data_IF_426619649013
#
_entry.id   IF_426619649013
#
_cell.length_a   1.000
_cell.length_b   1.000
_cell.length_c   1.000
_cell.angle_alpha   90.00
_cell.angle_beta   90.00
_cell.angle_gamma   90.00
#
_symmetry.space_group_name_H-M   'P 1'
#
loop_
_entity.id
_entity.type
_entity.pdbx_description
1 polymer ?
#
# COMPACT_ATOMS: atom_id res chain seq x y z
N UNK A 1 38.76 -24.41 6.02
CA UNK A 1 38.24 -23.16 5.55
C UNK A 1 38.16 -23.30 4.27
N UNK A 2 37.04 -23.24 3.56
CA UNK A 2 37.32 -23.33 1.74
C UNK A 2 37.78 -21.79 1.57
N UNK A 3 39.20 -21.49 0.08
CA UNK A 3 39.13 -20.42 -0.35
C UNK A 3 38.22 -19.93 -1.19
N UNK A 4 38.01 -18.83 -1.49
CA UNK A 4 36.68 -18.55 -2.47
C UNK A 4 37.71 -19.14 -3.81
N UNK A 5 38.48 -18.99 -4.28
CA UNK A 5 39.31 -19.97 -5.25
C UNK A 5 38.39 -21.40 -5.31
N UNK A 6 38.24 -22.39 -4.27
CA UNK A 6 37.91 -23.69 -4.15
C UNK A 6 36.37 -23.34 -4.12
N UNK A 7 35.81 -22.61 -3.74
CA UNK A 7 34.03 -22.43 -3.80
C UNK A 7 33.94 -22.16 -5.44
N UNK A 8 34.10 -21.30 -6.15
CA UNK A 8 33.79 -20.86 -6.52
C UNK A 8 34.01 -21.79 -8.08
N UNK A 9 35.17 -22.60 -7.76
CA UNK A 9 35.55 -24.17 -8.72
C UNK A 9 34.34 -24.97 -8.92
N UNK A 10 33.59 -25.45 -6.93
CA UNK A 10 32.50 -26.38 -7.04
C UNK A 10 31.31 -25.81 -7.72
N UNK A 11 31.46 -24.57 -8.02
CA UNK A 11 30.09 -23.41 -7.77
C UNK A 11 29.58 -23.47 -9.08
N UNK A 12 31.29 -24.05 -10.25
CA UNK A 12 31.14 -23.38 -11.50
C UNK A 12 31.17 -22.42 -11.91
N UNK A 13 32.05 -21.12 -11.29
CA UNK A 13 32.14 -19.78 -11.16
C UNK A 13 33.49 -19.44 -11.58
N UNK A 14 34.01 -18.45 -12.39
CA UNK A 14 35.45 -17.79 -11.91
C UNK A 14 35.31 -17.03 -10.76
N UNK A 15 36.58 -17.03 -10.09
CA UNK A 15 36.74 -16.07 -9.15
C UNK A 15 36.45 -14.56 -9.47
N UNK A 16 36.93 -13.94 -10.92
CA UNK A 16 36.67 -12.87 -11.47
C UNK A 16 35.00 -12.27 -11.28
N UNK A 17 34.58 -13.45 -11.49
CA UNK A 17 32.22 -13.32 -12.01
C UNK A 17 32.03 -13.13 -10.23
N UNK A 18 32.34 -13.88 -9.29
CA UNK A 18 32.57 -13.57 -7.81
C UNK A 18 32.47 -12.15 -8.08
N UNK A 19 34.02 -11.80 -7.59
CA UNK A 19 34.19 -10.29 -7.54
C UNK A 19 33.54 -9.58 -8.20
N UNK A 20 33.18 -9.36 -9.19
CA UNK A 20 32.43 -8.39 -9.87
C UNK A 20 30.66 -8.72 -9.71
N UNK A 21 30.69 -9.43 -9.18
CA UNK A 21 28.94 -10.02 -8.75
C UNK A 21 28.84 -9.57 -7.05
N UNK A 22 29.75 -9.43 -6.49
CA UNK A 22 29.77 -8.84 -5.08
C UNK A 22 30.45 -6.85 -5.05
N UNK A 23 31.03 -6.49 -6.14
CA UNK A 23 30.94 -5.20 -6.15
C UNK A 23 29.85 -4.65 -6.66
N UNK A 24 28.98 -5.55 -7.79
CA UNK A 24 27.97 -5.05 -8.43
C UNK A 24 26.46 -4.61 -7.21
N UNK A 25 26.98 -6.02 -6.31
CA UNK A 25 25.72 -6.52 -5.14
C UNK A 25 26.07 -4.94 -3.99
N UNK A 26 27.14 -4.11 -4.10
CA UNK A 26 27.59 -3.66 -2.76
C UNK A 26 27.22 -2.28 -3.64
N UNK A 27 27.41 -1.59 -4.87
CA UNK A 27 26.87 -0.15 -5.46
C UNK A 27 25.68 -0.48 -5.88
N UNK A 28 24.86 -1.76 -5.88
CA UNK A 28 23.19 -1.36 -5.22
C UNK A 28 22.68 -1.24 -4.10
N UNK A 29 23.41 -1.49 -3.22
CA UNK A 29 22.99 -1.74 -1.78
C UNK A 29 23.23 0.29 -1.04
N UNK A 30 24.44 0.61 -1.87
CA UNK A 30 24.62 1.75 -1.78
C UNK A 30 23.73 2.80 -2.24
N UNK A 31 23.01 2.50 -3.56
CA UNK A 31 22.55 2.99 -4.40
C UNK A 31 21.24 2.86 -3.83
N UNK A 32 20.62 1.58 -3.33
CA UNK A 32 19.14 1.75 -2.64
C UNK A 32 19.34 2.37 -1.34
N UNK A 33 20.15 2.31 -0.37
CA UNK A 33 20.21 3.29 1.08
C UNK A 33 19.77 4.73 0.63
N UNK A 34 20.42 5.15 -0.39
CA UNK A 34 19.96 6.58 -0.84
C UNK A 34 19.31 6.78 -0.93
N UNK A 35 18.26 6.14 -2.08
CA UNK A 35 16.78 6.15 -2.83
C UNK A 35 16.16 6.12 -1.07
N UNK A 36 16.61 4.96 -0.48
CA UNK A 36 15.64 5.47 1.32
C UNK A 36 15.77 6.22 1.67
N UNK A 37 16.83 7.00 2.05
CA UNK A 37 16.93 7.98 2.50
C UNK A 37 16.30 8.94 2.61
N UNK A 38 16.25 9.54 0.78
CA UNK A 38 15.51 10.38 -0.52
C UNK A 38 14.00 10.05 0.43
N UNK A 39 13.27 9.04 0.46
CA UNK A 39 12.08 8.37 0.57
C UNK A 39 12.01 8.83 2.22
N UNK A 40 12.36 8.31 3.16
CA UNK A 40 12.13 8.71 4.29
C UNK A 40 12.04 10.51 4.61
N UNK A 41 13.35 11.35 4.11
CA UNK A 41 13.13 12.89 4.14
C UNK A 41 11.60 13.40 3.35
N UNK A 42 11.13 13.06 2.25
CA UNK A 42 10.31 13.22 1.61
C UNK A 42 9.19 12.74 2.91
N UNK A 43 8.84 11.45 3.40
CA UNK A 43 7.65 10.60 4.29
C UNK A 43 8.14 11.66 5.31
N UNK A 44 8.95 11.98 6.31
CA UNK A 44 8.82 12.82 7.27
C UNK A 44 8.28 14.29 7.31
N UNK A 45 8.18 14.87 5.79
CA UNK A 45 6.98 16.07 5.35
C UNK A 45 5.80 15.32 4.98
N UNK A 46 5.60 14.40 4.19
CA UNK A 46 4.30 14.04 3.70
C UNK A 46 4.47 12.50 3.81
N UNK A 47 3.64 12.29 5.37
CA UNK A 47 3.65 10.90 5.24
C UNK A 47 3.04 9.88 4.86
N UNK A 48 2.14 9.93 3.90
CA UNK A 48 1.15 9.37 3.02
C UNK A 48 1.37 9.45 1.88
N UNK A 49 2.70 9.97 1.42
CA UNK A 49 3.02 10.03 -0.08
C UNK A 49 3.16 8.73 -0.65
N UNK A 50 2.59 8.42 -2.44
CA UNK A 50 2.63 7.55 -2.87
C UNK A 50 3.87 7.41 -3.40
N UNK A 51 3.67 5.88 -3.78
CA UNK A 51 5.11 5.57 -4.86
C UNK A 51 5.30 5.85 -5.76
N UNK A 52 4.48 5.92 -6.70
CA UNK A 52 3.99 6.62 -7.80
C UNK A 52 4.59 8.27 -7.89
N UNK A 53 4.04 8.90 -7.19
CA UNK A 53 4.10 10.55 -6.77
C UNK A 53 5.73 10.53 -6.14
N UNK A 54 6.39 9.50 -5.20
CA UNK A 54 7.88 9.64 -5.28
C UNK A 54 8.67 9.25 -6.11
N UNK A 55 8.39 8.48 -6.83
CA UNK A 55 9.12 8.26 -8.50
C UNK A 55 8.59 9.28 -9.23
N UNK A 56 8.40 9.93 -9.37
CA UNK A 56 8.43 11.00 -10.07
C UNK A 56 9.10 12.27 -9.35
N UNK A 57 8.72 12.41 -8.21
CA UNK A 57 10.02 13.73 -7.11
C UNK A 57 11.37 13.11 -7.63
N UNK A 58 11.73 11.89 -7.78
CA UNK A 58 12.89 10.85 -7.54
C UNK A 58 13.56 11.62 -9.02
N UNK A 59 12.96 11.51 -10.17
CA UNK A 59 13.11 11.56 -11.59
C UNK A 59 13.06 13.45 -11.72
N UNK A 60 12.55 13.85 -10.80
CA UNK A 60 12.70 15.49 -11.28
C UNK A 60 13.64 15.96 -10.56
N UNK A 61 14.57 15.15 -9.63
CA UNK A 61 15.78 15.64 -9.42
C UNK A 61 16.82 16.05 -10.13
N UNK A 62 17.31 17.00 -9.46
CA UNK A 62 18.60 17.56 -11.36
C UNK A 62 20.25 17.15 -11.40
N UNK A 63 20.03 16.09 -10.15
CA UNK A 63 21.09 15.52 -10.20
C UNK A 63 20.70 13.68 -9.95
N UNK A 64 21.02 12.98 -11.37
CA UNK A 64 20.36 12.05 -11.88
C UNK A 64 20.66 10.75 -11.25
N UNK A 65 21.13 10.76 -10.05
CA UNK A 65 22.03 9.61 -9.09
C UNK A 65 21.42 8.64 -8.47
N UNK A 66 19.78 9.17 -8.63
CA UNK A 66 19.09 8.06 -7.80
C UNK A 66 17.75 7.20 -8.69
N UNK A 67 18.64 7.25 -9.83
CA UNK A 67 17.27 6.92 -11.36
C UNK A 67 16.92 5.45 -10.76
N UNK A 68 16.18 5.08 -10.39
CA UNK A 68 15.11 3.82 -10.14
C UNK A 68 14.18 3.24 -10.82
N UNK A 69 13.93 2.47 -11.72
CA UNK A 69 12.28 2.29 -12.47
C UNK A 69 11.70 2.31 -11.46
N UNK A 70 10.06 2.30 -11.61
CA UNK A 70 9.19 2.43 -10.85
C UNK A 70 8.87 1.00 -10.23
N UNK A 71 9.43 0.21 -11.10
CA UNK A 71 8.50 -1.63 -10.42
C UNK A 71 9.78 -2.04 -9.24
N UNK A 72 11.16 -1.16 -10.00
CA UNK A 72 12.37 -1.40 -8.69
C UNK A 72 12.09 -0.62 -7.63
N UNK A 73 11.63 0.76 -7.96
CA UNK A 73 11.22 1.24 -6.41
C UNK A 73 10.01 0.76 -5.47
N UNK A 74 8.86 0.23 -6.41
CA UNK A 74 7.95 -0.62 -5.39
C UNK A 74 8.50 -1.64 -4.82
N UNK A 75 9.34 -2.55 -5.02
CA UNK A 75 10.12 -3.81 -4.79
C UNK A 75 11.11 -3.52 -3.31
N UNK A 76 11.62 -2.44 -3.70
CA UNK A 76 12.72 -1.93 -2.56
C UNK A 76 11.54 -1.30 -1.62
N UNK A 77 10.54 -0.86 -1.45
CA UNK A 77 9.58 -0.25 -0.83
C UNK A 77 9.04 -1.41 0.18
N UNK A 78 8.77 -2.29 -0.94
CA UNK A 78 8.30 -3.99 -0.13
C UNK A 78 9.11 -4.21 0.51
N UNK A 79 10.23 -4.49 0.58
CA UNK A 79 11.56 -5.15 0.74
C UNK A 79 11.61 -4.59 2.45
N UNK A 80 11.49 -3.52 1.94
CA UNK A 80 11.57 -2.72 3.46
C UNK A 80 10.51 -2.35 4.26
N UNK A 81 9.21 -2.64 3.78
CA UNK A 81 7.90 -2.74 4.61
C UNK A 81 7.46 -1.22 4.17
N UNK A 82 8.01 -0.31 3.39
CA UNK A 82 7.72 1.28 3.13
C UNK A 82 6.57 1.54 2.45
N UNK A 83 5.46 0.34 2.03
CA UNK A 83 4.39 0.27 0.82
C UNK A 83 3.71 1.11 1.67
N UNK A 84 2.86 2.65 1.77
CA UNK A 84 1.45 3.15 2.16
C UNK A 84 0.13 2.40 2.15
N UNK A 85 0.09 1.53 2.71
CA UNK A 85 -1.29 0.62 2.91
C UNK A 85 -2.24 1.80 2.61
N UNK A 86 -3.32 1.80 1.56
CA UNK A 86 -5.12 1.70 1.18
C UNK A 86 -5.72 1.88 2.06
N UNK A 87 -6.07 2.48 3.22
CA UNK A 87 -7.06 2.42 4.03
C UNK A 87 -8.57 2.82 3.60
N UNK A 88 -9.16 1.29 3.39
CA UNK A 88 -10.51 1.25 2.36
C UNK A 88 -11.51 2.68 3.39
N UNK A 89 -11.64 3.52 2.37
CA UNK A 89 -12.71 4.38 3.38
C UNK A 89 -13.65 4.04 3.41
N UNK A 90 -14.59 3.87 4.51
CA UNK A 90 -15.91 3.74 4.70
C UNK A 90 -16.12 4.98 4.66
N UNK A 91 -17.19 5.07 3.32
CA UNK A 91 -18.04 6.39 3.71
C UNK A 91 -19.28 5.98 4.46
N UNK A 92 -19.66 6.70 5.56
CA UNK A 92 -20.60 6.50 7.10
C UNK A 92 -21.71 7.76 6.12
N UNK A 93 -22.37 7.20 5.51
CA UNK A 93 -23.42 7.52 4.65
C UNK A 93 -24.73 7.69 5.96
N UNK A 94 -24.58 7.05 6.57
CA UNK A 94 -26.04 7.29 8.02
C UNK A 94 -25.02 8.21 9.05
N UNK A 95 -25.41 9.19 9.61
CA UNK A 95 -25.00 9.69 10.67
C UNK A 95 -25.83 9.19 11.90
N UNK A 96 -25.61 7.99 12.65
CA UNK A 96 -26.29 7.17 13.44
C UNK A 96 -26.28 8.57 14.79
N UNK A 97 -25.16 9.31 15.10
CA UNK A 97 -25.28 9.93 16.12
C UNK A 97 -26.02 11.44 16.03
N UNK A 98 -27.61 11.37 16.11
CA UNK A 98 -28.16 12.75 15.90
C UNK A 98 -29.18 12.86 16.67
N UNK A 99 -29.62 14.00 17.04
CA UNK A 99 -30.58 14.00 18.10
C UNK A 99 -31.78 13.54 17.73
N UNK A 100 -32.43 13.07 16.41
CA UNK A 100 -33.55 12.44 16.25
C UNK A 100 -33.88 11.16 17.34
N UNK A 101 -35.26 10.85 16.88
CA UNK A 101 -35.24 9.60 17.57
C UNK A 101 -35.25 8.24 17.03
N UNK A 102 -34.75 7.23 17.35
CA UNK A 102 -34.13 5.78 17.16
C UNK A 102 -35.03 5.25 17.14
N UNK A 103 -36.07 4.54 16.32
CA UNK A 103 -36.35 3.44 16.06
C UNK A 103 -35.23 1.65 16.91
N UNK A 104 -35.86 0.97 17.84
CA UNK A 104 -34.80 0.22 17.68
C UNK A 104 -35.13 -0.99 16.86
N UNK A 105 -34.34 -1.79 16.62
CA UNK A 105 -33.84 -2.90 15.35
C UNK A 105 -34.33 -3.71 16.20
N UNK A 106 -35.34 -4.27 15.54
CA UNK A 106 -36.27 -5.51 16.45
C UNK A 106 -35.54 -6.84 15.61
N UNK A 107 -34.34 -6.83 15.11
CA UNK A 107 -33.86 -8.11 14.36
C UNK A 107 -32.50 -8.13 15.15
N UNK A 108 -32.24 -7.20 16.19
CA UNK A 108 -31.08 -7.66 16.90
C UNK A 108 -31.23 -8.46 18.27
N UNK A 109 -30.54 -9.32 18.52
CA UNK A 109 -30.81 -9.91 19.72
C UNK A 109 -31.22 -9.18 21.16
N UNK A 110 -32.40 -9.46 21.53
CA UNK A 110 -33.24 -8.78 22.80
C UNK A 110 -34.03 -9.32 23.36
N UNK A 111 -34.88 -8.37 24.22
CA UNK A 111 -36.24 -8.85 24.63
C UNK A 111 -37.55 -8.74 23.54
N UNK A 112 -37.18 -7.85 22.46
CA UNK A 112 -38.02 -7.29 21.72
C UNK A 112 -37.65 -8.19 20.44
N UNK A 113 -36.93 -8.71 20.79
CA UNK A 113 -36.21 -9.69 19.27
C UNK A 113 -37.88 -10.12 18.45
N UNK A 114 -37.62 -9.77 17.19
CA UNK A 114 -38.36 -10.71 16.00
C UNK A 114 -37.83 -11.54 15.28
N UNK A 115 -37.65 -12.48 15.17
CA UNK A 115 -37.24 -13.71 14.18
C UNK A 115 -38.45 -13.57 12.57
N UNK A 116 -37.64 -13.27 11.58
CA UNK A 116 -38.80 -13.74 10.18
C UNK A 116 -38.59 -15.31 10.21
N UNK A 117 -39.78 -16.06 10.33
CA UNK A 117 -40.00 -17.10 10.02
C UNK A 117 -40.39 -17.56 8.68
N UNK A 118 -40.99 -16.70 8.14
CA UNK A 118 -41.88 -16.54 6.52
C UNK A 118 -41.16 -16.11 5.84
N UNK A 119 -41.69 -15.30 4.44
CA UNK A 119 -41.19 -14.30 3.90
C UNK A 119 -42.50 -12.91 4.11
N UNK A 120 -42.14 -11.86 3.97
CA UNK A 120 -43.68 -10.43 4.31
C UNK A 120 -43.62 -10.13 6.05
N UNK A 121 -42.70 -10.77 6.41
CA UNK A 121 -42.88 -10.69 7.70
C UNK A 121 -41.72 -9.35 8.36
N UNK A 122 -41.07 -8.81 7.72
CA UNK A 122 -40.13 -7.90 7.65
C UNK A 122 -39.79 -7.28 6.83
N UNK A 123 -39.49 -5.83 6.44
CA UNK A 123 -39.38 -4.98 5.22
C UNK A 123 -38.22 -4.13 5.83
N UNK A 124 -37.33 -4.05 4.79
CA UNK A 124 -36.31 -3.42 4.69
C UNK A 124 -36.19 -2.21 3.64
N UNK A 125 -36.21 -1.49 4.06
CA UNK A 125 -35.80 -0.24 3.02
C UNK A 125 -34.17 0.40 3.32
N UNK A 126 -33.93 0.44 1.55
CA UNK A 126 -32.42 1.20 1.56
C UNK A 126 -32.90 2.29 0.41
N UNK A 127 -32.18 3.48 0.19
CA UNK A 127 -31.75 4.62 -0.15
C UNK A 127 -30.77 4.39 -1.01
N UNK A 128 -30.98 4.32 -2.49
CA UNK A 128 -30.14 4.34 -3.68
C UNK A 128 -29.83 5.65 -4.49
N UNK A 129 -28.45 6.30 -4.34
CA UNK A 129 -28.47 7.59 -5.40
C UNK A 129 -28.74 7.33 -6.85
N UNK A 130 -29.19 7.94 -7.60
CA UNK A 130 -28.98 7.70 -8.75
C UNK A 130 -28.86 8.59 -9.92
N UNK A 131 -27.21 8.23 -10.03
CA UNK A 131 -26.35 8.78 -11.29
C UNK A 131 -27.24 9.75 -12.00
N UNK A 132 -27.89 11.64 -12.08
CA UNK A 132 -28.49 12.04 -13.13
C UNK A 132 -27.25 12.72 -14.36
N UNK A 133 -27.54 12.73 -15.33
CA UNK A 133 -26.42 13.41 -16.23
C UNK A 133 -26.32 14.93 -16.38
N UNK A 134 -27.18 15.54 -15.95
CA UNK A 134 -27.26 16.54 -15.59
C UNK A 134 -26.93 17.43 -14.12
N UNK A 135 -27.03 16.48 -12.99
CA UNK A 135 -27.11 16.67 -11.96
C UNK A 135 -28.08 16.99 -10.82
N UNK A 136 -29.14 17.56 -11.39
CA UNK A 136 -30.31 18.18 -11.28
C UNK A 136 -32.00 16.62 -12.20
N UNK A 137 -32.22 17.07 -10.84
CA UNK A 137 -34.35 16.17 -11.11
C UNK A 137 -35.41 16.52 -11.85
#
# INVERSE_FOLDING_TARGET
KITVTRACQFLGHSRQAWYQYNTRCNKRQEHHAQVLDFVARTRSRQPRIGTRKLHYLLNMQTDNTLNIGRDRLFNLLGEYRLLVPVKRAYHKTTNSHHRFYRHPNLLKPGPEQVTALEPEQVWVADITYLPLRSGTA
#
